data_IF_209968334600
#
_entry.id   IF_209968334600
#
_cell.length_a   1.000
_cell.length_b   1.000
_cell.length_c   1.000
_cell.angle_alpha   90.00
_cell.angle_beta   90.00
_cell.angle_gamma   90.00
#
_symmetry.space_group_name_H-M   'P 1'
#
loop_
_entity.id
_entity.type
_entity.pdbx_description
1 polymer ?
#
# COMPACT_ATOMS: atom_id res chain seq x y z
N UNK A 1 25.09 26.33 42.76
CA UNK A 1 25.86 25.28 42.13
C UNK A 1 26.12 25.28 40.39
N UNK A 2 26.71 26.11 40.46
CA UNK A 2 27.14 25.76 38.64
C UNK A 2 28.62 26.24 38.52
N UNK A 3 29.58 25.50 38.21
CA UNK A 3 30.80 25.59 37.92
C UNK A 3 30.88 25.90 36.40
N UNK A 4 30.78 27.34 36.11
CA UNK A 4 31.17 27.65 34.38
C UNK A 4 33.09 27.91 34.67
N UNK A 5 33.60 26.79 34.41
CA UNK A 5 34.85 27.36 34.73
C UNK A 5 36.09 26.54 33.30
N UNK A 6 36.56 26.91 32.27
CA UNK A 6 37.91 25.97 31.89
C UNK A 6 37.78 25.21 30.67
N UNK A 7 37.54 26.44 29.22
CA UNK A 7 39.01 26.53 28.85
C UNK A 7 38.47 27.19 27.00
N UNK A 8 38.77 28.35 27.08
CA UNK A 8 39.93 28.89 26.14
C UNK A 8 40.56 28.51 25.27
N UNK A 9 39.79 29.22 23.98
CA UNK A 9 40.63 29.66 22.63
C UNK A 9 41.84 28.60 22.64
N UNK A 10 41.57 27.52 21.66
CA UNK A 10 42.58 27.54 20.48
C UNK A 10 42.02 27.86 18.71
N UNK A 11 41.89 28.58 18.42
CA UNK A 11 41.32 29.24 17.00
C UNK A 11 42.75 28.76 15.88
N UNK A 12 42.42 27.76 15.41
CA UNK A 12 43.08 27.56 14.16
C UNK A 12 43.28 28.44 13.96
N UNK A 13 43.92 29.67 12.86
CA UNK A 13 43.84 30.67 12.07
C UNK A 13 44.23 29.41 11.01
N UNK A 14 43.34 29.03 10.04
CA UNK A 14 43.70 28.27 8.57
C UNK A 14 43.48 29.33 7.73
N UNK A 15 44.65 29.88 7.59
CA UNK A 15 44.46 31.28 6.45
C UNK A 15 44.01 30.12 4.90
N UNK A 16 42.74 30.61 5.11
CA UNK A 16 42.23 30.61 3.39
C UNK A 16 42.87 31.31 2.71
N UNK A 17 44.04 31.03 2.43
CA UNK A 17 44.95 31.35 1.36
C UNK A 17 43.71 30.68 -0.34
N UNK A 18 43.20 31.50 -0.52
CA UNK A 18 42.29 31.58 -1.82
C UNK A 18 43.57 32.02 -3.37
N UNK A 19 43.80 30.87 -3.22
CA UNK A 19 45.02 30.61 -4.25
C UNK A 19 43.83 30.22 -5.63
N UNK A 20 43.86 31.54 -6.17
CA UNK A 20 43.64 31.84 -7.25
C UNK A 20 44.57 31.65 -8.81
N UNK A 21 44.61 30.53 -8.65
CA UNK A 21 44.98 29.37 -9.34
C UNK A 21 44.64 28.40 -10.11
N UNK A 22 43.48 28.58 -10.26
CA UNK A 22 42.68 27.91 -11.72
C UNK A 22 42.59 28.47 -12.80
N UNK A 23 43.49 28.60 -13.09
CA UNK A 23 43.94 28.99 -14.71
C UNK A 23 43.18 27.71 -15.32
N UNK A 24 41.80 28.01 -16.05
CA UNK A 24 41.21 27.01 -16.38
C UNK A 24 41.31 27.58 -17.81
N UNK A 25 43.04 26.97 -18.17
CA UNK A 25 42.86 27.02 -19.91
C UNK A 25 42.82 25.02 -19.94
N UNK A 26 41.64 24.89 -20.38
CA UNK A 26 40.97 23.49 -20.14
C UNK A 26 39.71 23.23 -20.43
N UNK A 27 39.03 23.53 -21.82
CA UNK A 27 38.11 23.25 -22.48
C UNK A 27 38.17 21.94 -22.62
N UNK A 28 37.13 21.56 -21.94
CA UNK A 28 37.08 19.97 -22.54
C UNK A 28 36.30 18.79 -21.98
N UNK A 29 37.17 18.68 -20.35
CA UNK A 29 37.13 17.48 -19.66
C UNK A 29 35.31 17.93 -18.27
N UNK A 30 35.28 18.82 -17.74
CA UNK A 30 34.24 19.66 -16.90
C UNK A 30 32.88 18.95 -17.81
N UNK A 31 32.97 19.35 -19.03
CA UNK A 31 31.32 19.56 -19.66
C UNK A 31 30.90 18.28 -19.79
N UNK A 32 31.56 17.26 -20.12
CA UNK A 32 31.14 15.94 -20.03
C UNK A 32 30.85 14.74 -18.58
N UNK A 33 31.69 14.93 -17.38
CA UNK A 33 31.11 14.46 -16.56
C UNK A 33 29.59 15.14 -15.93
N UNK A 34 29.48 16.88 -16.27
CA UNK A 34 28.03 17.24 -15.80
C UNK A 34 26.80 16.72 -16.84
N UNK A 35 27.23 16.71 -17.86
CA UNK A 35 26.12 16.10 -19.05
C UNK A 35 25.89 14.42 -18.41
N UNK A 36 26.52 13.60 -18.34
CA UNK A 36 26.52 12.47 -17.83
C UNK A 36 25.65 12.45 -16.21
N UNK A 37 25.89 12.79 -15.51
CA UNK A 37 25.02 13.07 -14.53
C UNK A 37 24.15 13.68 -14.51
N UNK A 38 23.64 14.67 -15.06
CA UNK A 38 22.64 15.20 -15.62
C UNK A 38 21.58 14.17 -16.49
N UNK A 39 22.50 13.64 -16.93
CA UNK A 39 21.48 12.33 -18.19
C UNK A 39 20.78 11.22 -17.19
N UNK A 40 22.06 10.64 -16.27
CA UNK A 40 21.68 9.58 -15.02
C UNK A 40 20.44 10.02 -14.00
N UNK A 41 20.44 11.13 -14.08
CA UNK A 41 19.26 11.92 -13.47
C UNK A 41 18.36 12.16 -13.62
N UNK A 42 18.18 12.38 -14.89
CA UNK A 42 17.04 12.16 -15.67
C UNK A 42 16.74 11.28 -16.16
N UNK A 43 17.63 10.01 -16.41
CA UNK A 43 16.80 8.62 -16.81
C UNK A 43 16.11 8.33 -15.46
N UNK A 44 16.78 8.38 -14.21
CA UNK A 44 16.24 7.35 -12.85
C UNK A 44 14.90 8.65 -12.74
N UNK A 45 14.76 9.85 -12.90
CA UNK A 45 13.27 10.47 -13.35
C UNK A 45 12.06 9.92 -13.86
N UNK A 46 12.58 9.57 -14.81
CA UNK A 46 11.55 8.97 -16.16
C UNK A 46 11.44 7.62 -15.52
N UNK A 47 11.94 6.72 -15.12
CA UNK A 47 11.80 4.94 -14.93
C UNK A 47 11.61 5.14 -13.12
N UNK A 48 11.40 6.07 -12.29
CA UNK A 48 10.65 7.01 -11.51
C UNK A 48 9.23 6.96 -11.40
N UNK A 49 9.40 7.56 -12.35
CA UNK A 49 7.75 8.83 -13.08
C UNK A 49 6.71 7.77 -13.49
N UNK A 50 6.73 6.54 -13.96
CA UNK A 50 5.55 5.29 -14.55
C UNK A 50 5.26 4.85 -13.81
N UNK A 51 5.69 4.31 -12.28
CA UNK A 51 5.33 3.54 -11.08
C UNK A 51 4.68 4.80 -10.47
N UNK A 52 4.66 6.07 -10.35
CA UNK A 52 3.59 7.15 -9.43
C UNK A 52 2.78 7.50 -10.99
N UNK A 53 2.52 7.31 -11.93
CA UNK A 53 1.29 7.82 -12.55
C UNK A 53 0.21 6.49 -12.51
N UNK A 54 1.17 5.04 -12.11
CA UNK A 54 0.10 3.96 -12.55
C UNK A 54 -0.72 3.78 -11.23
N UNK A 55 -0.10 4.20 -10.05
CA UNK A 55 -0.39 4.08 -8.87
C UNK A 55 -2.00 5.30 -8.68
N UNK A 56 -1.54 6.30 -9.23
CA UNK A 56 -2.59 7.76 -8.99
C UNK A 56 -4.03 6.62 -9.77
N UNK A 57 -3.45 6.61 -11.06
CA UNK A 57 -4.85 5.95 -11.96
C UNK A 57 -5.49 5.20 -10.93
N UNK A 58 -4.78 4.14 -10.27
CA UNK A 58 -5.60 2.88 -9.23
C UNK A 58 -6.21 3.76 -8.05
N UNK A 59 -5.72 4.90 -7.37
CA UNK A 59 -6.24 5.29 -6.21
C UNK A 59 -6.96 6.15 -7.09
N UNK A 60 -7.33 7.05 -7.95
CA UNK A 60 -8.02 7.52 -8.85
C UNK A 60 -9.74 6.40 -8.59
N UNK A 61 -9.42 5.25 -9.68
CA UNK A 61 -10.57 4.37 -9.71
C UNK A 61 -10.72 3.89 -8.55
N UNK A 62 -10.14 4.02 -7.23
CA UNK A 62 -10.48 3.40 -6.44
C UNK A 62 -11.39 4.72 -5.56
N UNK A 63 -11.15 5.72 -5.59
CA UNK A 63 -11.96 6.55 -5.01
C UNK A 63 -13.11 7.04 -6.05
N UNK A 64 -13.35 7.12 -7.22
CA UNK A 64 -14.65 7.04 -7.82
C UNK A 64 -15.37 5.43 -7.96
N UNK A 65 -15.15 4.23 -7.37
CA UNK A 65 -15.78 3.36 -6.82
C UNK A 65 -16.50 3.47 -5.95
N UNK A 66 -15.50 4.10 -5.17
CA UNK A 66 -16.23 4.27 -3.32
C UNK A 66 -17.38 5.10 -3.35
N UNK A 67 -17.01 6.36 -4.32
CA UNK A 67 -17.89 7.23 -4.18
C UNK A 67 -18.87 6.78 -4.70
N UNK A 68 -18.86 5.91 -5.85
CA UNK A 68 -20.19 5.20 -6.40
C UNK A 68 -21.05 4.13 -5.54
N UNK A 69 -20.39 3.38 -4.76
CA UNK A 69 -20.73 2.35 -3.74
C UNK A 69 -21.73 3.24 -2.59
N UNK A 70 -20.65 4.87 -2.03
CA UNK A 70 -21.53 5.37 -1.14
C UNK A 70 -23.00 6.10 -1.92
N UNK A 71 -22.90 6.81 -2.87
CA UNK A 71 -23.89 7.04 -3.61
C UNK A 71 -25.31 6.01 -3.84
N UNK A 72 -24.79 4.79 -4.27
CA UNK A 72 -25.95 3.65 -4.35
C UNK A 72 -26.33 3.08 -3.04
N UNK A 73 -25.67 3.21 -1.77
CA UNK A 73 -26.03 2.68 -0.56
C UNK A 73 -27.07 3.83 -0.09
N UNK A 74 -26.94 4.93 -0.32
CA UNK A 74 -27.69 6.16 0.23
C UNK A 74 -29.05 6.16 -0.87
N UNK A 75 -28.85 6.13 -1.99
CA UNK A 75 -30.14 5.19 -2.75
C UNK A 75 -31.18 4.89 -2.50
N UNK A 76 -30.12 3.50 -1.82
CA UNK A 76 -31.18 2.02 -1.49
C UNK A 76 -31.29 2.33 -0.02
N UNK A 77 -30.97 3.17 0.60
CA UNK A 77 -31.44 3.77 1.91
C UNK A 77 -32.75 4.69 2.15
N UNK A 78 -32.74 5.48 0.94
CA UNK A 78 -33.91 6.31 0.32
C UNK A 78 -35.17 5.30 -0.14
N UNK A 79 -34.56 4.25 -0.89
CA UNK A 79 -35.72 3.61 -1.52
C UNK A 79 -36.31 2.55 -0.40
N UNK A 80 -35.32 1.94 0.09
CA UNK A 80 -36.24 0.88 1.39
C UNK A 80 -35.86 1.65 2.98
N UNK A 81 -36.64 2.63 3.48
CA UNK A 81 -36.59 3.05 4.74
C UNK A 81 -37.08 1.82 5.92
N UNK A 82 -36.14 1.68 6.89
CA UNK A 82 -36.00 1.10 7.91
C UNK A 82 -37.56 0.70 8.79
N UNK A 83 -38.85 1.53 8.48
CA UNK A 83 -39.90 1.39 9.00
C UNK A 83 -40.86 0.27 7.91
N UNK A 84 -40.56 -0.05 6.47
CA UNK A 84 -41.04 -0.63 5.17
C UNK A 84 -41.04 -2.52 5.94
N UNK A 85 -39.50 -2.72 6.89
CA UNK A 85 -39.46 -4.03 6.94
C UNK A 85 -38.93 -5.12 6.07
N UNK A 86 -38.17 -4.09 4.52
CA UNK A 86 -38.27 -5.22 3.32
C UNK A 86 -36.28 -5.32 3.76
N UNK A 87 -36.07 -6.06 4.19
CA UNK A 87 -34.78 -6.45 4.79
C UNK A 87 -34.04 -6.94 3.62
N UNK A 88 -34.47 -7.95 3.58
CA UNK A 88 -34.12 -8.39 1.82
C UNK A 88 -33.67 -7.88 0.54
N UNK A 89 -34.58 -6.86 0.40
CA UNK A 89 -34.59 -6.12 -0.65
C UNK A 89 -33.28 -4.74 -0.46
N UNK A 90 -33.73 -4.55 0.66
CA UNK A 90 -32.34 -3.84 1.19
C UNK A 90 -31.24 -4.06 0.87
N UNK A 91 -30.86 -5.33 1.63
CA UNK A 91 -29.72 -6.13 1.78
C UNK A 91 -28.58 -6.14 0.14
N UNK A 92 -30.01 -6.77 -0.85
CA UNK A 92 -29.93 -6.72 -2.35
C UNK A 92 -29.40 -5.81 -2.72
N UNK A 93 -30.16 -4.63 -2.46
CA UNK A 93 -29.99 -3.22 -3.29
C UNK A 93 -28.23 -2.93 -2.46
N UNK A 94 -27.78 -3.05 -1.11
CA UNK A 94 -26.89 -2.50 -0.57
C UNK A 94 -25.60 -3.19 -1.20
N UNK A 95 -26.25 -4.73 -1.13
CA UNK A 95 -24.69 -5.43 -1.92
C UNK A 95 -24.26 -4.86 -3.49
N UNK A 96 -25.52 -4.91 -4.69
CA UNK A 96 -25.46 -4.42 -5.33
C UNK A 96 -24.82 -2.76 -5.68
N UNK A 97 -24.90 -1.87 -4.82
CA UNK A 97 -23.99 -1.26 -4.71
C UNK A 97 -22.74 -1.02 -4.39
N UNK A 98 -22.38 -1.82 -3.44
CA UNK A 98 -21.22 -2.70 -2.90
C UNK A 98 -20.19 -3.36 -3.78
N UNK A 99 -20.79 -3.72 -5.01
CA UNK A 99 -19.93 -4.68 -6.03
C UNK A 99 -18.52 -3.13 -6.73
N UNK A 100 -19.71 -2.10 -6.74
CA UNK A 100 -18.39 -1.10 -7.24
C UNK A 100 -16.83 -1.19 -6.31
N UNK A 101 -16.60 -1.68 -5.14
CA UNK A 101 -15.85 -1.73 -4.49
C UNK A 101 -14.41 -3.11 -4.62
N UNK A 102 -15.32 -3.98 -5.05
CA UNK A 102 -15.04 -5.41 -5.10
C UNK A 102 -14.18 -5.64 -5.88
N UNK A 103 -13.48 -4.98 -6.99
CA UNK A 103 -12.26 -5.50 -7.86
C UNK A 103 -11.06 -4.64 -6.76
N UNK A 104 -11.31 -3.68 -6.12
CA UNK A 104 -10.34 -2.99 -5.12
C UNK A 104 -9.52 -3.77 -3.97
N UNK A 105 -10.63 -4.96 -3.29
CA UNK A 105 -10.47 -5.50 -2.08
C UNK A 105 -9.06 -6.47 -2.50
N UNK A 106 -8.46 -6.77 -1.55
CA UNK A 106 -7.10 -7.29 -1.28
C UNK A 106 -7.68 -9.05 -1.40
N UNK A 107 -9.21 -9.49 -0.59
CA UNK A 107 -9.22 -10.42 -0.55
C UNK A 107 -10.87 -10.20 -0.31
N UNK A 108 -11.21 -10.26 -2.01
CA UNK A 108 -12.64 -10.69 -2.45
C UNK A 108 -13.85 -11.48 -1.92
N UNK A 109 -13.28 -13.03 -1.68
CA UNK A 109 -13.69 -13.90 -1.37
C UNK A 109 -14.51 -13.47 -0.02
N UNK A 110 -13.79 -12.86 0.87
CA UNK A 110 -14.34 -12.40 2.09
C UNK A 110 -15.19 -11.37 2.56
N UNK A 111 -15.35 -10.64 1.09
CA UNK A 111 -16.22 -9.76 0.77
C UNK A 111 -17.93 -10.08 0.32
N UNK A 112 -17.44 -11.66 -0.48
CA UNK A 112 -18.61 -12.16 -0.84
C UNK A 112 -19.37 -12.96 0.05
N UNK A 113 -18.31 -13.86 1.10
CA UNK A 113 -19.11 -13.98 2.74
C UNK A 113 -19.52 -13.21 3.26
N UNK A 114 -19.07 -12.35 3.57
CA UNK A 114 -19.67 -10.99 4.62
C UNK A 114 -21.21 -10.91 3.99
N UNK A 115 -21.16 -10.70 2.49
CA UNK A 115 -22.36 -10.61 1.52
C UNK A 115 -23.31 -11.67 2.16
N UNK A 116 -22.83 -12.97 1.88
CA UNK A 116 -23.77 -13.98 2.04
C UNK A 116 -24.59 -14.28 3.22
N UNK A 117 -23.70 -13.41 4.40
CA UNK A 117 -24.11 -14.01 5.64
C UNK A 117 -25.27 -13.19 6.11
N UNK A 118 -24.69 -11.22 5.85
CA UNK A 118 -25.46 -10.51 5.18
C UNK A 118 -27.62 -10.96 4.97
N UNK A 119 -26.99 -11.30 3.94
CA UNK A 119 -28.51 -11.67 3.64
C UNK A 119 -28.98 -13.10 4.48
N UNK A 120 -28.92 -14.05 4.29
CA UNK A 120 -29.06 -14.50 5.71
C UNK A 120 -30.05 -14.35 6.63
N UNK A 121 -28.91 -12.97 6.93
CA UNK A 121 -29.47 -12.32 8.13
C UNK A 121 -31.04 -11.37 8.11
N UNK A 122 -30.57 -11.19 6.79
CA UNK A 122 -31.78 -9.94 6.52
C UNK A 122 -32.99 -10.88 6.02
N UNK A 123 -33.18 -12.37 5.61
CA UNK A 123 -34.23 -13.42 5.98
C UNK A 123 -34.64 -13.64 6.81
N UNK A 124 -33.77 -14.00 8.17
CA UNK A 124 -34.31 -14.48 9.18
C UNK A 124 -34.97 -13.42 9.73
N UNK A 125 -34.38 -11.74 9.80
CA UNK A 125 -35.12 -10.73 10.23
C UNK A 125 -36.32 -10.50 10.16
N UNK A 126 -36.14 -10.55 8.43
CA UNK A 126 -37.62 -10.27 7.89
C UNK A 126 -38.76 -12.16 8.08
N UNK A 127 -38.38 -12.69 8.48
CA UNK A 127 -39.01 -13.50 8.73
C UNK A 127 -39.71 -14.04 10.29
N UNK A 128 -39.10 -13.11 10.81
CA UNK A 128 -38.99 -12.42 12.10
C UNK A 128 -38.78 -13.41 13.31
N UNK A 129 -37.92 -14.48 12.57
CA UNK A 129 -37.10 -15.36 13.28
C UNK A 129 -35.81 -14.57 14.62
N UNK A 130 -35.30 -13.26 14.09
CA UNK A 130 -34.45 -12.75 14.85
C UNK A 130 -35.19 -10.93 14.95
N UNK A 131 -35.05 -11.01 16.57
CA UNK A 131 -34.81 -9.56 16.50
C UNK A 131 -33.95 -8.63 15.64
N UNK A 132 -34.11 -7.39 15.44
CA UNK A 132 -32.75 -6.36 15.30
C UNK A 132 -31.64 -6.48 15.98
N UNK A 133 -31.69 -6.59 17.08
CA UNK A 133 -30.71 -6.58 18.29
C UNK A 133 -29.98 -7.74 17.71
N UNK A 134 -30.13 -8.70 17.87
CA UNK A 134 -29.81 -10.35 17.57
C UNK A 134 -28.99 -9.90 16.34
N UNK A 135 -30.03 -9.81 14.99
CA UNK A 135 -29.45 -9.31 14.21
C UNK A 135 -27.98 -8.44 13.85
N UNK A 136 -28.28 -7.27 14.21
CA UNK A 136 -27.26 -6.54 15.02
C UNK A 136 -25.73 -7.35 15.44
N UNK A 137 -25.58 -7.93 17.06
CA UNK A 137 -24.77 -9.12 17.15
C UNK A 137 -24.32 -10.09 16.25
N UNK A 138 -25.39 -10.71 15.67
CA UNK A 138 -24.75 -12.09 14.62
C UNK A 138 -23.64 -11.24 13.60
N UNK A 139 -24.41 -9.94 12.74
CA UNK A 139 -23.78 -9.01 12.20
C UNK A 139 -21.83 -8.91 12.56
N UNK A 140 -22.05 -8.60 13.75
CA UNK A 140 -20.96 -7.93 14.07
C UNK A 140 -20.05 -9.23 14.61
N UNK A 141 -20.50 -10.04 15.24
CA UNK A 141 -19.72 -11.37 15.16
C UNK A 141 -19.08 -12.02 13.54
N UNK A 142 -19.91 -11.96 12.61
CA UNK A 142 -19.06 -12.42 11.31
C UNK A 142 -18.34 -11.21 10.67
N UNK A 143 -18.77 -9.91 11.18
CA UNK A 143 -17.21 -9.14 10.94
C UNK A 143 -16.45 -9.42 11.37
N UNK A 144 -15.93 -9.44 13.16
CA UNK A 144 -15.27 -10.41 13.65
C UNK A 144 -14.18 -11.19 12.52
N UNK A 145 -14.98 -12.22 12.83
CA UNK A 145 -14.59 -14.02 11.65
C UNK A 145 -13.83 -13.11 10.45
N UNK A 146 -14.47 -12.86 9.49
CA UNK A 146 -13.97 -11.77 8.35
C UNK A 146 -12.63 -11.07 8.87
N UNK A 147 -12.16 -9.81 9.96
CA UNK A 147 -11.23 -9.72 10.05
C UNK A 147 -10.42 -10.33 10.63
N UNK A 148 -10.40 -11.62 11.24
CA UNK A 148 -9.94 -12.33 11.79
C UNK A 148 -9.33 -13.47 10.66
N UNK A 149 -10.08 -13.61 9.99
CA UNK A 149 -9.37 -14.44 8.32
C UNK A 149 -8.88 -13.60 7.50
N UNK A 150 -8.81 -12.45 7.03
CA UNK A 150 -8.18 -10.84 6.73
C UNK A 150 -6.73 -11.20 7.37
N UNK A 151 -6.56 -10.87 8.56
CA UNK A 151 -5.54 -10.81 9.32
C UNK A 151 -4.81 -12.20 9.60
N UNK A 152 -5.16 -13.32 9.50
CA UNK A 152 -4.36 -14.95 9.18
C UNK A 152 -3.62 -14.76 7.84
N UNK A 153 -4.85 -14.09 6.80
CA UNK A 153 -3.96 -14.22 5.29
C UNK A 153 -2.75 -13.07 5.21
N UNK A 154 -3.19 -12.03 5.95
CA UNK A 154 -2.00 -11.08 5.80
C UNK A 154 -0.92 -11.38 6.55
N UNK A 155 -0.76 -12.10 7.67
CA UNK A 155 0.41 -12.38 8.22
C UNK A 155 1.10 -13.63 7.51
N UNK A 156 0.15 -14.92 6.96
CA UNK A 156 0.76 -15.80 6.33
C UNK A 156 1.15 -14.97 4.76
N UNK A 157 0.54 -14.33 4.17
CA UNK A 157 1.51 -13.50 3.22
C UNK A 157 2.59 -13.03 3.35
N UNK A 158 2.69 -11.96 4.19
CA UNK A 158 4.02 -11.54 5.20
C UNK A 158 5.37 -12.36 5.03
N UNK A 159 4.91 -13.67 5.92
CA UNK A 159 5.51 -14.55 6.06
C UNK A 159 6.29 -15.17 4.78
N UNK A 160 5.41 -15.45 3.72
CA UNK A 160 5.72 -15.92 2.61
C UNK A 160 6.83 -15.11 1.84
N UNK A 161 6.14 -13.56 1.55
CA UNK A 161 7.08 -12.79 1.20
C UNK A 161 8.75 -12.48 1.74
N UNK A 162 8.46 -12.81 3.03
CA UNK A 162 9.98 -12.74 3.67
C UNK A 162 10.68 -13.80 3.46
N UNK A 163 10.10 -14.75 3.37
CA UNK A 163 11.20 -16.06 2.78
C UNK A 163 11.54 -15.95 1.39
N UNK A 164 10.70 -15.52 0.43
CA UNK A 164 11.62 -15.33 -0.95
C UNK A 164 12.29 -14.49 -1.23
N UNK A 165 11.94 -13.16 -0.15
CA UNK A 165 13.37 -12.00 -0.20
C UNK A 165 14.22 -12.86 0.52
N UNK A 166 14.49 -13.37 1.10
CA UNK A 166 15.42 -14.28 1.97
C UNK A 166 16.05 -15.10 0.28
N UNK A 167 15.87 -16.01 0.08
CA UNK A 167 15.57 -16.37 -0.79
C UNK A 167 16.12 -16.26 -2.10
N UNK A 168 15.63 -14.75 -2.50
CA UNK A 168 15.73 -13.95 -3.64
C UNK A 168 17.49 -13.23 -3.34
N UNK A 169 17.80 -13.26 -2.02
CA UNK A 169 19.04 -12.51 -1.64
C UNK A 169 19.93 -13.92 -1.21
N UNK A 170 19.74 -14.87 -1.19
CA UNK A 170 20.64 -16.01 -1.29
C UNK A 170 20.95 -16.59 -2.45
N UNK A 171 19.74 -16.28 -3.13
CA UNK A 171 20.42 -16.71 -5.08
C UNK A 171 21.19 -15.42 -5.79
N UNK A 172 21.27 -13.90 -5.26
CA UNK A 172 21.85 -12.82 -5.37
C UNK A 172 23.36 -13.12 -5.11
N UNK A 173 23.74 -13.98 -3.70
CA UNK A 173 24.92 -13.76 -3.13
C UNK A 173 25.72 -15.27 -3.58
N UNK A 174 25.01 -16.06 -4.21
CA UNK A 174 25.64 -17.28 -4.78
C UNK A 174 26.21 -16.83 -6.19
N UNK A 175 27.53 -16.27 -6.38
CA UNK A 175 28.52 -16.01 -7.81
C UNK A 175 29.25 -17.30 -8.08
N UNK A 176 28.60 -17.92 -8.99
CA UNK A 176 29.44 -19.08 -10.01
C UNK A 176 30.42 -18.56 -10.77
N UNK A 177 31.13 -19.17 -10.76
CA UNK A 177 32.64 -18.67 -11.22
C UNK A 177 33.25 -20.09 -12.46
N UNK A 178 33.16 -20.00 -13.78
CA UNK A 178 33.63 -21.33 -14.23
C UNK A 178 35.23 -21.37 -14.66
N UNK A 179 35.92 -22.27 -14.39
CA UNK A 179 37.62 -21.65 -14.46
C UNK A 179 37.28 -23.57 -15.55
N UNK A 180 37.66 -23.16 -16.26
CA UNK A 180 37.70 -24.21 -17.47
C UNK A 180 36.29 -25.24 -17.70
N UNK A 181 36.57 -26.76 -16.95
CA UNK A 181 35.80 -27.24 -17.05
C UNK A 181 35.13 -27.65 -15.49
N UNK A 182 35.51 -26.62 -14.35
CA UNK A 182 35.11 -27.15 -13.21
C UNK A 182 34.07 -25.48 -13.11
N UNK A 183 32.89 -25.65 -12.66
CA UNK A 183 32.76 -24.79 -12.22
C UNK A 183 32.16 -24.56 -10.43
N UNK A 184 32.71 -23.40 -9.83
CA UNK A 184 32.62 -23.16 -8.28
C UNK A 184 31.73 -21.77 -7.79
N UNK A 185 30.37 -22.39 -7.18
CA UNK A 185 29.89 -21.56 -6.79
C UNK A 185 30.26 -21.28 -5.05
N UNK A 186 30.30 -20.21 -5.39
CA UNK A 186 30.40 -20.03 -3.76
C UNK A 186 29.36 -18.43 -3.59
#
# INVERSE_FOLDING_TARGET
MDPVAALKRYVPTWGLARDSRLRLDGAGVWGTTSMRIVMVLALCAVVGGCGLMARRELEEKQQVATAQMQAGLAECKARFPAEAKRYVEKTSCDYNAAQAIRPFLTYPDLFDKEWAERTLLAERLQAGKLTLAEANVQAASVHSQIAEDEQRRNLASRSVNAQEAAAAAAWKSTSCTRIGNTVNCF
#
